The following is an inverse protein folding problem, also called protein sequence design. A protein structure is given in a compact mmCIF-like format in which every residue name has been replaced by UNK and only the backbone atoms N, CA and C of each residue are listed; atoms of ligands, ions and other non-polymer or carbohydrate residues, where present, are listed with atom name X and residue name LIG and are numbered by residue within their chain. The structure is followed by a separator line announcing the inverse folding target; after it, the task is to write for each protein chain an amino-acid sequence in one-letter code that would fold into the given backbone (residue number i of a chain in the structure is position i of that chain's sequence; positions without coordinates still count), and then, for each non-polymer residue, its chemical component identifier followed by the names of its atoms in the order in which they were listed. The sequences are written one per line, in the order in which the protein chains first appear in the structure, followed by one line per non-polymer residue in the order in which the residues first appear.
data_IF_314212224780
#
_entry.id   IF_314212224780
#
_cell.length_a   1.000
_cell.length_b   1.000
_cell.length_c   1.000
_cell.angle_alpha   90.00
_cell.angle_beta   90.00
_cell.angle_gamma   90.00
#
_symmetry.space_group_name_H-M   'P 1'
#
loop_
_entity.id
_entity.type
_entity.pdbx_description
1 polymer ?
#
# COMPACT_ATOMS: atom_id res chain seq x y z
N UNK A 1 37.23 -18.27 11.30
CA UNK A 1 36.20 -19.57 12.33
C UNK A 1 34.48 -19.15 11.62
N UNK A 2 34.20 -20.50 11.22
CA UNK A 2 33.27 -20.75 10.61
C UNK A 2 32.06 -20.80 11.60
N UNK A 3 31.38 -19.83 11.11
CA UNK A 3 29.80 -19.36 11.75
C UNK A 3 28.82 -20.62 11.62
N UNK A 4 29.63 -21.75 10.98
CA UNK A 4 28.50 -22.82 10.38
C UNK A 4 28.56 -23.90 12.04
N UNK A 5 29.29 -23.58 12.65
CA UNK A 5 29.12 -24.35 13.69
C UNK A 5 28.32 -24.08 14.97
N UNK A 6 27.69 -22.86 14.97
CA UNK A 6 26.64 -22.62 15.70
C UNK A 6 25.36 -23.24 15.55
N UNK A 7 24.86 -23.45 16.93
CA UNK A 7 23.21 -24.00 16.84
C UNK A 7 22.55 -23.27 16.32
N UNK A 8 21.25 -23.66 15.47
CA UNK A 8 20.09 -22.01 14.94
C UNK A 8 19.82 -21.35 15.62
N UNK A 9 19.79 -21.83 17.01
CA UNK A 9 18.70 -21.27 18.02
C UNK A 9 20.04 -19.78 18.43
N UNK A 10 21.31 -19.78 18.30
CA UNK A 10 22.21 -19.05 18.97
C UNK A 10 22.16 -18.25 17.78
N UNK A 11 21.90 -18.34 16.52
CA UNK A 11 21.66 -17.56 15.22
C UNK A 11 20.60 -16.70 15.33
N UNK A 12 19.53 -17.74 15.61
CA UNK A 12 18.40 -16.96 15.83
C UNK A 12 18.18 -15.19 16.79
N UNK A 13 18.76 -15.91 18.06
CA UNK A 13 18.60 -14.66 19.24
C UNK A 13 19.93 -13.96 18.59
N UNK A 14 20.81 -14.21 18.39
CA UNK A 14 21.76 -12.81 17.91
C UNK A 14 21.08 -12.10 16.61
N UNK A 15 20.03 -12.55 15.69
CA UNK A 15 19.67 -11.68 14.53
C UNK A 15 18.09 -11.35 15.21
N UNK A 16 17.70 -11.24 16.46
CA UNK A 16 16.54 -10.49 17.11
C UNK A 16 17.31 -9.43 17.85
N UNK A 17 18.05 -8.92 17.78
CA UNK A 17 18.62 -7.64 18.35
C UNK A 17 19.14 -7.32 17.26
N UNK A 18 19.53 -7.42 16.15
CA UNK A 18 20.04 -6.54 15.07
C UNK A 18 18.74 -6.42 14.48
N UNK A 19 19.07 -4.48 14.00
CA UNK A 19 18.18 -3.76 13.33
C UNK A 19 17.99 -3.93 12.24
N UNK A 20 16.40 -3.83 11.45
CA UNK A 20 16.62 -4.18 9.91
C UNK A 20 17.03 -4.22 8.84
N UNK A 21 17.91 -2.76 8.90
CA UNK A 21 18.83 -2.09 8.16
C UNK A 21 19.70 -3.28 8.14
N UNK A 22 20.75 -3.62 9.62
CA UNK A 22 21.50 -4.52 9.74
C UNK A 22 21.25 -6.11 9.02
N UNK A 23 19.88 -6.58 9.33
CA UNK A 23 19.49 -7.63 8.71
C UNK A 23 19.42 -7.81 7.31
N UNK A 24 19.19 -6.64 6.93
CA UNK A 24 19.18 -6.67 5.46
C UNK A 24 20.40 -6.93 4.43
N UNK A 25 21.63 -6.46 5.50
CA UNK A 25 22.99 -6.28 4.64
C UNK A 25 23.57 -7.77 5.18
N UNK A 26 23.27 -8.43 6.65
CA UNK A 26 23.28 -9.81 7.25
C UNK A 26 22.88 -11.14 5.99
N UNK A 27 21.98 -10.92 5.09
CA UNK A 27 21.58 -12.19 4.61
C UNK A 27 22.34 -12.07 3.01
N UNK A 28 23.05 -11.06 2.96
CA UNK A 28 23.93 -11.17 2.01
C UNK A 28 25.44 -11.80 1.80
N UNK A 29 25.65 -12.48 3.34
CA UNK A 29 26.97 -13.20 3.38
C UNK A 29 27.01 -14.35 3.38
N UNK A 30 25.68 -15.18 3.32
CA UNK A 30 25.77 -16.46 2.93
C UNK A 30 24.55 -16.53 3.12
N UNK A 31 24.29 -18.20 2.01
CA UNK A 31 22.77 -18.59 2.01
C UNK A 31 22.01 -19.17 3.18
N UNK A 32 23.04 -19.78 4.75
CA UNK A 32 22.39 -20.05 5.47
C UNK A 32 21.90 -18.88 6.20
N UNK A 33 22.69 -18.05 6.39
CA UNK A 33 21.83 -16.96 6.90
C UNK A 33 21.17 -16.50 6.71
N UNK A 34 21.27 -16.00 5.19
CA UNK A 34 20.36 -15.77 4.46
C UNK A 34 18.60 -15.90 4.61
N UNK A 35 18.42 -17.27 4.81
CA UNK A 35 17.21 -18.19 5.04
C UNK A 35 16.95 -17.77 6.91
N UNK A 36 17.87 -17.51 7.59
CA UNK A 36 17.62 -17.23 8.73
C UNK A 36 16.84 -15.39 9.16
N UNK A 37 17.70 -15.12 8.19
CA UNK A 37 17.31 -13.41 8.33
C UNK A 37 16.50 -13.02 7.82
N UNK A 38 15.54 -13.89 6.79
CA UNK A 38 14.35 -13.97 5.88
C UNK A 38 13.17 -14.19 7.14
N UNK A 39 13.46 -15.40 7.48
CA UNK A 39 12.50 -15.71 8.92
C UNK A 39 12.13 -15.10 9.89
N UNK A 40 13.18 -13.92 10.09
CA UNK A 40 13.24 -12.66 11.33
C UNK A 40 12.43 -11.71 11.23
N UNK A 41 13.11 -11.36 9.21
CA UNK A 41 12.05 -10.11 8.77
C UNK A 41 10.64 -10.78 8.63
N UNK A 42 10.47 -11.69 8.38
CA UNK A 42 9.48 -12.51 8.09
C UNK A 42 8.41 -11.89 9.53
N UNK A 43 9.03 -12.57 10.31
CA UNK A 43 8.45 -12.43 11.62
C UNK A 43 8.10 -10.94 12.50
N UNK A 44 8.73 -9.88 12.24
CA UNK A 44 9.26 -8.88 12.48
C UNK A 44 7.73 -7.34 11.72
N UNK A 45 7.64 -8.56 10.31
CA UNK A 45 6.68 -7.60 10.14
C UNK A 45 5.05 -8.17 10.01
N UNK A 46 4.58 -9.54 10.45
CA UNK A 46 4.09 -9.95 10.56
C UNK A 46 3.25 -9.94 12.20
N UNK A 47 4.03 -10.26 13.13
CA UNK A 47 3.75 -10.27 14.82
C UNK A 47 4.83 -8.94 15.15
N UNK A 48 5.69 -8.51 14.97
CA UNK A 48 6.45 -7.49 15.38
C UNK A 48 6.08 -5.89 15.20
N UNK A 49 6.91 -5.23 15.92
CA UNK A 49 6.87 -3.76 16.10
C UNK A 49 6.30 -2.90 14.74
N UNK A 50 6.81 -3.67 13.72
CA UNK A 50 6.56 -3.15 12.01
C UNK A 50 5.53 -3.18 11.59
N UNK A 51 4.24 -3.65 12.05
CA UNK A 51 3.00 -4.42 11.48
C UNK A 51 2.16 -3.24 11.10
N UNK A 52 2.42 -2.09 12.52
CA UNK A 52 1.08 -1.01 12.13
C UNK A 52 1.89 0.22 11.42
N UNK A 53 2.71 0.19 10.55
CA UNK A 53 3.89 1.17 10.44
C UNK A 53 3.51 2.05 9.36
N UNK A 54 2.59 1.47 8.27
CA UNK A 54 2.77 2.22 7.25
C UNK A 54 1.11 2.39 6.78
N UNK A 55 1.00 3.69 7.06
CA UNK A 55 -0.51 4.30 5.87
C UNK A 55 -0.84 4.64 5.13
N UNK A 56 -1.75 4.65 3.84
CA UNK A 56 -2.30 5.13 2.55
C UNK A 56 -2.92 5.95 3.12
N UNK A 57 -3.13 7.61 2.87
CA UNK A 57 -3.75 8.72 2.83
C UNK A 57 -4.44 9.05 1.50
N UNK A 58 -5.64 9.16 1.06
CA UNK A 58 -6.19 9.02 0.00
C UNK A 58 -7.23 10.08 -0.06
N UNK A 59 -6.96 11.60 -0.31
CA UNK A 59 -8.19 12.71 -0.06
C UNK A 59 -8.14 13.05 1.08
N UNK A 60 -8.68 12.50 1.93
CA UNK A 60 -9.23 12.57 3.02
C UNK A 60 -9.11 11.55 4.24
N UNK A 61 -9.01 10.51 3.58
CA UNK A 61 -9.80 9.24 4.31
C UNK A 61 -7.76 8.53 4.68
N UNK A 62 -7.28 8.36 6.00
CA UNK A 62 -6.34 7.30 5.89
C UNK A 62 -6.88 5.87 6.12
N UNK A 63 -6.13 4.56 5.45
CA UNK A 63 -6.12 3.67 5.55
C UNK A 63 -4.99 2.84 6.25
N UNK A 64 -5.06 2.23 7.42
CA UNK A 64 -4.06 1.23 7.74
C UNK A 64 -3.41 -0.14 6.56
N UNK A 65 -2.05 -0.08 6.13
CA UNK A 65 -1.43 -0.97 5.65
C UNK A 65 -1.22 -2.11 6.42
N UNK A 66 -1.69 -3.12 6.29
CA UNK A 66 -1.18 -4.57 6.91
C UNK A 66 -0.10 -5.41 6.33
N UNK A 67 1.02 -5.75 7.23
CA UNK A 67 1.68 -7.23 5.90
C UNK A 67 0.76 -8.04 5.71
N UNK A 68 0.71 -8.41 4.65
CA UNK A 68 0.51 -10.11 4.36
C UNK A 68 1.33 -11.05 3.77
N UNK A 69 2.16 -10.76 3.49
CA UNK A 69 3.35 -11.45 3.00
C UNK A 69 4.77 -10.45 2.73
N UNK A 70 6.09 -11.42 3.11
CA UNK A 70 7.36 -11.10 2.63
C UNK A 70 7.46 -11.99 1.38
N UNK A 71 7.87 -11.89 0.13
CA UNK A 71 8.65 -12.28 -0.76
C UNK A 71 10.14 -12.09 -0.97
N UNK A 72 10.69 -13.27 -0.53
CA UNK A 72 12.06 -12.95 -0.69
C UNK A 72 12.87 -13.12 -1.78
N UNK A 73 12.27 -13.47 -2.80
CA UNK A 73 12.42 -13.45 -4.78
C UNK A 73 12.78 -11.93 -4.95
N UNK A 74 11.81 -11.13 -4.60
CA UNK A 74 11.83 -9.96 -4.96
C UNK A 74 12.12 -8.66 -4.06
N UNK A 75 12.35 -9.08 -2.68
CA UNK A 75 12.59 -8.61 -1.48
C UNK A 75 11.74 -7.30 -1.52
N UNK A 76 10.31 -7.32 -1.78
CA UNK A 76 9.13 -7.11 -1.42
C UNK A 76 7.97 -7.44 -0.30
N UNK A 77 7.86 -6.77 0.26
CA UNK A 77 6.49 -6.51 1.15
C UNK A 77 5.26 -6.33 1.04
N UNK A 78 4.01 -7.00 0.57
CA UNK A 78 2.82 -6.96 0.25
C UNK A 78 1.95 -6.68 1.80
N UNK A 79 1.58 -5.37 1.53
CA UNK A 79 0.12 -5.10 2.60
C UNK A 79 -0.89 -5.28 1.76
N UNK A 80 -2.23 -5.92 2.60
CA UNK A 80 -3.51 -5.29 2.60
C UNK A 80 -3.86 -4.41 3.03
N UNK A 81 -4.70 -3.25 2.34
CA UNK A 81 -5.32 -2.28 3.18
C UNK A 81 -6.79 -2.48 3.50
N UNK A 82 -7.12 -2.51 4.44
CA UNK A 82 -8.55 -2.21 4.91
C UNK A 82 -9.50 -1.47 4.62
N UNK A 83 -9.99 -0.58 3.33
CA UNK A 83 -10.49 0.38 3.44
C UNK A 83 -11.94 0.40 2.74
N UNK A 84 -12.52 1.44 3.35
CA UNK A 84 -13.95 1.72 2.91
C UNK A 84 -13.91 2.05 1.19
N UNK A 85 -14.78 1.73 0.24
CA UNK A 85 -14.85 2.58 -0.86
C UNK A 85 -14.73 3.91 -0.83
N UNK A 86 -13.89 4.66 -1.16
CA UNK A 86 -13.93 6.67 -1.21
C UNK A 86 -15.07 6.74 -2.53
N UNK A 87 -15.85 7.46 -1.82
CA UNK A 87 -16.66 8.12 -2.80
C UNK A 87 -15.78 8.98 -3.71
N UNK A 88 -16.06 9.43 -4.84
CA UNK A 88 -15.45 10.81 -6.09
C UNK A 88 -16.50 10.93 -6.28
N UNK A 89 -16.84 12.53 -5.98
CA UNK A 89 -18.03 13.22 -7.12
C UNK A 89 -17.17 14.01 -8.13
N UNK A 90 -17.86 13.78 -9.38
CA UNK A 90 -17.29 15.03 -10.46
C UNK A 90 -18.56 15.42 -11.44
N UNK A 91 -18.22 16.73 -11.99
CA UNK A 91 -19.52 16.63 -13.29
C UNK A 91 -19.26 16.43 -14.12
N UNK A 92 -18.14 16.30 -14.42
CA UNK A 92 -17.89 15.98 -15.70
C UNK A 92 -17.07 14.24 -16.09
N UNK A 93 -17.17 13.48 -17.29
CA UNK A 93 -16.68 12.30 -17.71
C UNK A 93 -15.30 12.93 -18.12
N UNK A 94 -13.86 13.53 -17.88
CA UNK A 94 -12.85 13.57 -18.04
C UNK A 94 -11.79 12.94 -17.60
N UNK A 95 -10.52 12.68 -17.89
CA UNK A 95 -9.24 11.95 -17.32
C UNK A 95 -8.76 12.50 -15.86
N UNK A 96 -9.38 11.78 -14.59
CA UNK A 96 -8.66 12.74 -13.76
C UNK A 96 -7.89 11.84 -12.75
N UNK A 97 -6.88 12.64 -12.53
CA UNK A 97 -6.02 12.22 -11.12
C UNK A 97 -6.50 12.00 -10.02
N UNK A 98 -6.19 11.30 -8.95
CA UNK A 98 -6.58 11.06 -7.60
C UNK A 98 -4.89 11.05 -6.75
N UNK A 99 -4.81 12.10 -5.89
CA UNK A 99 -3.95 12.50 -5.72
C UNK A 99 -3.33 11.65 -4.18
N UNK A 100 -2.85 10.82 -4.17
CA UNK A 100 -2.35 9.57 -2.91
C UNK A 100 -1.41 9.64 -2.24
N UNK A 101 -0.90 9.45 -0.95
CA UNK A 101 0.35 9.92 -0.22
C UNK A 101 0.45 8.98 0.53
N UNK A 102 1.61 8.37 0.94
CA UNK A 102 2.13 6.92 1.35
C UNK A 102 2.91 7.95 3.02
N UNK A 103 2.55 7.60 3.90
CA UNK A 103 2.50 7.82 5.65
C UNK A 103 3.31 6.75 6.20
N UNK A 104 4.31 6.83 6.73
CA UNK A 104 5.31 6.23 7.91
C UNK A 104 4.90 6.93 8.90
N UNK A 105 4.26 6.28 10.51
CA UNK A 105 4.58 6.23 11.87
C UNK A 105 5.77 6.85 12.55
N UNK A 106 5.50 7.81 12.76
CA UNK A 106 7.17 7.68 13.47
C UNK A 106 7.39 7.67 14.83
N UNK A 107 8.56 7.20 15.36
CA UNK A 107 8.75 7.52 16.60
C UNK A 107 8.10 8.23 17.74
N UNK A 108 7.77 9.60 17.33
CA UNK A 108 6.76 10.27 17.84
C UNK A 108 5.47 10.18 18.11
N UNK A 109 5.03 9.14 17.17
CA UNK A 109 3.27 8.86 16.90
C UNK A 109 3.20 10.02 16.21
N UNK A 110 4.05 10.36 15.35
CA UNK A 110 3.16 11.89 13.78
C UNK A 110 3.51 10.79 13.11
N UNK A 111 2.53 10.88 12.14
CA UNK A 111 2.57 10.48 10.93
C UNK A 111 3.65 11.23 9.90
N UNK A 112 4.71 10.98 8.96
CA UNK A 112 5.00 11.23 8.27
C UNK A 112 5.26 11.05 6.95
N UNK A 113 5.07 11.81 6.20
CA UNK A 113 4.82 12.15 4.90
C UNK A 113 6.24 11.61 4.25
N UNK A 114 5.65 10.42 3.36
CA UNK A 114 6.94 9.64 2.68
C UNK A 114 6.75 9.90 0.95
N UNK A 115 5.98 9.42 0.63
CA UNK A 115 5.88 9.95 -1.23
C UNK A 115 4.48 9.86 -1.44
N UNK A 116 4.36 10.62 -2.76
CA UNK A 116 3.11 10.55 -3.44
C UNK A 116 2.68 10.05 -4.78
N UNK A 117 1.60 9.06 -4.93
CA UNK A 117 0.98 8.51 -5.73
C UNK A 117 0.19 9.12 -6.30
N UNK A 118 -0.40 8.70 -7.62
CA UNK A 118 -1.59 8.87 -8.37
C UNK A 118 -2.54 7.96 -9.06
N UNK A 119 -3.78 7.84 -8.88
CA UNK A 119 -4.44 7.06 -9.66
C UNK A 119 -4.82 7.87 -10.97
N UNK A 120 -4.72 7.56 -11.96
CA UNK A 120 -5.53 8.22 -12.85
C UNK A 120 -6.55 7.20 -13.53
N UNK A 121 -8.01 8.14 -13.64
CA UNK A 121 -9.50 7.77 -13.89
C UNK A 121 -9.41 8.12 -15.64
N UNK A 122 -9.65 7.08 -15.85
CA UNK A 122 -10.30 7.14 -17.60
C UNK A 122 -11.52 7.35 -17.79
N UNK A 123 -11.44 8.17 -19.07
CA UNK A 123 -13.41 8.56 -19.26
C UNK A 123 -13.88 7.24 -19.96
N UNK A 124 -15.39 6.77 -19.85
CA UNK A 124 -16.06 6.26 -19.80
C UNK A 124 -16.59 4.62 -19.56
N UNK A 125 -15.82 4.94 -17.96
CA UNK A 125 -16.04 3.29 -17.17
C UNK A 125 -17.39 3.41 -17.15
N UNK A 126 -17.47 1.97 -17.34
CA UNK A 126 -18.88 1.48 -17.54
C UNK A 126 -19.76 1.74 -15.90
N UNK A 127 -20.94 1.42 -15.79
CA UNK A 127 -21.72 1.58 -14.66
C UNK A 127 -21.57 0.55 -14.19
N UNK A 128 -21.30 -0.02 -12.34
CA UNK A 128 -21.33 -0.91 -11.91
C UNK A 128 -20.34 -2.38 -11.79
N UNK A 129 -19.36 -2.01 -13.12
CA UNK A 129 -17.94 -2.44 -13.53
C UNK A 129 -16.93 -2.13 -13.20
N UNK A 130 -16.49 -3.27 -11.62
CA UNK A 130 -15.01 -2.98 -11.08
C UNK A 130 -13.99 -2.99 -12.28
N UNK A 131 -13.30 -1.97 -12.32
CA UNK A 131 -11.69 -1.79 -12.70
C UNK A 131 -10.79 -1.52 -11.96
N UNK A 132 -9.74 -2.55 -12.37
CA UNK A 132 -8.32 -2.72 -11.81
C UNK A 132 -7.96 -1.67 -12.38
N UNK A 133 -7.10 -1.06 -11.24
CA UNK A 133 -5.90 -0.09 -11.51
C UNK A 133 -4.88 -0.20 -10.91
N UNK A 134 -3.78 0.51 -11.22
CA UNK A 134 -2.16 0.04 -10.21
C UNK A 134 -1.88 1.54 -10.44
N UNK A 135 -1.45 2.07 -9.12
CA UNK A 135 -0.20 3.24 -9.12
C UNK A 135 1.33 3.09 -8.81
N UNK A 136 1.94 3.40 -9.44
CA UNK A 136 2.99 3.11 -8.78
C UNK A 136 3.83 4.66 -8.50
N UNK A 137 4.32 4.59 -7.25
CA UNK A 137 5.33 5.40 -7.04
C UNK A 137 6.46 5.64 -6.95
N UNK A 138 7.03 7.42 -7.13
CA UNK A 138 8.08 7.37 -7.99
C UNK A 138 9.55 6.53 -7.82
N UNK A 139 9.53 6.09 -6.42
CA UNK A 139 10.80 4.79 -6.34
C UNK A 139 10.04 3.76 -4.88
N UNK A 140 9.19 4.25 -4.40
CA UNK A 140 9.12 3.32 -3.27
C UNK A 140 8.12 2.02 -3.05
N UNK A 141 7.35 2.49 -4.02
CA UNK A 141 5.52 1.83 -3.82
C UNK A 141 4.88 1.34 -4.94
N UNK A 142 4.17 0.76 -4.79
CA UNK A 142 3.46 -0.13 -6.27
C UNK A 142 2.16 -0.17 -5.35
N UNK A 143 1.12 0.18 -5.26
CA UNK A 143 -0.59 0.49 -5.20
C UNK A 143 -1.15 -0.25 -6.22
N UNK A 144 -2.38 -1.48 -5.60
CA UNK A 144 -3.27 -1.91 -6.42
C UNK A 144 -4.73 -1.83 -5.95
N UNK A 145 -5.50 -1.31 -6.60
CA UNK A 145 -6.98 -1.12 -6.20
C UNK A 145 -8.23 -1.45 -7.57
N UNK A 146 -9.38 -0.96 -7.44
CA UNK A 146 -10.51 -1.15 -8.08
C UNK A 146 -11.11 0.28 -7.96
N UNK A 147 -11.38 0.76 -9.41
CA UNK A 147 -12.86 1.73 -9.60
C UNK A 147 -13.98 1.46 -9.98
N UNK A 148 -14.84 1.73 -9.57
CA UNK A 148 -15.89 1.36 -9.42
C UNK A 148 -16.59 2.38 -10.07
N UNK A 149 -17.76 2.57 -11.61
CA UNK A 149 -18.19 3.48 -11.35
C UNK A 149 -20.09 3.29 -10.61
N UNK A 150 -19.92 4.63 -9.58
CA UNK A 150 -21.60 4.24 -9.35
C UNK A 150 -22.79 4.82 -9.96
N UNK A 151 -24.09 3.67 -9.73
CA UNK A 151 -25.25 4.61 -10.43
C UNK A 151 -25.60 6.04 -9.82
N UNK A 152 -25.24 6.65 -10.59
CA UNK A 152 -26.12 7.78 -10.24
C UNK A 152 -28.12 7.75 -10.39
N UNK A 153 -28.29 7.26 -9.04
CA UNK A 153 -29.85 7.09 -9.30
C UNK A 153 -30.24 8.50 -9.38
N UNK A 154 -31.40 8.35 -10.15
CA UNK A 154 -31.88 9.90 -10.38
C UNK A 154 -32.77 10.26 -9.69
N UNK A 155 -32.22 11.41 -8.17
CA UNK A 155 -33.20 11.74 -7.63
C UNK A 155 -33.93 12.93 -8.42
N UNK A 156 -35.03 12.51 -8.57
CA UNK A 156 -36.59 13.78 -9.09
C UNK A 156 -35.97 13.54 -10.95
N UNK A 157 -37.73 13.59 -10.77
CA UNK A 157 -37.82 14.27 -12.38
C UNK A 157 -37.86 15.96 -12.02
N UNK A 158 -36.73 16.13 -12.22
CA UNK A 158 -36.70 17.65 -12.56
C UNK A 158 -36.09 17.71 -14.63
N UNK A 159 -37.67 17.97 -14.69
CA UNK A 159 -36.83 18.18 -16.57
C UNK A 159 -35.87 18.63 -17.14
N UNK A 160 -35.44 17.70 -18.03
CA UNK A 160 -34.27 17.78 -18.38
C UNK A 160 -33.74 19.33 -19.43
N UNK A 161 -35.15 19.98 -19.60
CA UNK A 161 -35.05 20.74 -20.71
C UNK A 161 -35.06 22.27 -19.81
N UNK A 162 -34.62 22.11 -18.09
CA UNK A 162 -34.34 23.12 -17.37
C UNK A 162 -33.10 22.99 -16.54
N UNK A 163 -32.18 22.01 -17.40
CA UNK A 163 -31.09 21.59 -16.46
C UNK A 163 -30.09 22.32 -17.15
N UNK A 164 -29.27 23.39 -16.20
CA UNK A 164 -28.09 24.47 -16.86
C UNK A 164 -26.87 23.25 -16.44
N UNK A 165 -26.78 22.42 -15.18
CA UNK A 165 -25.48 21.86 -14.88
C UNK A 165 -25.54 20.26 -15.31
N UNK A 166 -24.22 19.65 -16.11
CA UNK A 166 -24.48 18.42 -15.78
C UNK A 166 -24.87 17.28 -14.85
N UNK A 167 -25.32 16.16 -14.92
CA UNK A 167 -25.58 15.12 -13.60
C UNK A 167 -24.17 15.08 -12.83
N UNK A 168 -23.91 14.77 -11.67
CA UNK A 168 -23.11 14.62 -11.33
C UNK A 168 -22.77 13.25 -10.85
N UNK A 169 -21.84 12.61 -11.89
CA UNK A 169 -21.00 10.89 -11.57
C UNK A 169 -20.23 10.51 -10.51
N UNK A 170 -20.49 9.41 -9.94
CA UNK A 170 -19.87 8.75 -8.77
C UNK A 170 -18.90 8.13 -9.04
N UNK A 171 -17.58 8.05 -8.79
CA UNK A 171 -16.42 7.29 -8.71
C UNK A 171 -16.48 6.21 -7.24
N UNK A 172 -16.41 5.07 -6.89
CA UNK A 172 -15.77 4.56 -5.47
C UNK A 172 -14.44 3.86 -5.65
N UNK A 173 -13.32 4.24 -5.10
CA UNK A 173 -12.17 4.11 -5.52
C UNK A 173 -11.67 3.44 -4.37
N UNK A 174 -11.33 1.99 -4.08
CA UNK A 174 -11.13 1.03 -3.10
C UNK A 174 -9.25 0.44 -3.36
N UNK A 175 -8.49 0.78 -2.57
CA UNK A 175 -7.22 0.44 -2.63
C UNK A 175 -7.30 -1.06 -1.75
N UNK A 176 -6.99 -2.04 -2.32
CA UNK A 176 -6.80 -3.08 -2.15
C UNK A 176 -5.26 -3.72 -1.37
N UNK A 177 -4.29 -4.13 -2.19
CA UNK A 177 -2.90 -4.48 -2.16
C UNK A 177 -1.68 -2.89 -2.34
N UNK A 178 -0.77 -3.32 -1.44
CA UNK A 178 0.75 -2.37 -1.57
C UNK A 178 1.69 -3.17 -1.47
N UNK A 179 3.00 -2.97 -2.39
CA UNK A 179 3.94 -3.46 -2.29
C UNK A 179 5.29 -2.26 -1.89
N UNK A 180 6.29 -2.54 -1.16
CA UNK A 180 6.79 -1.91 -0.43
C UNK A 180 8.26 -2.62 -0.56
N UNK A 181 9.95 -2.45 -1.02
CA UNK A 181 10.86 -2.86 -1.40
C UNK A 181 11.22 -2.74 -0.04
N UNK A 182 12.17 -3.85 0.12
CA UNK A 182 12.72 -3.95 1.80
C UNK A 182 13.71 -2.83 2.11
N UNK A 183 14.26 -2.52 1.34
CA UNK A 183 15.21 -0.81 0.91
C UNK A 183 14.75 -0.19 1.59
N UNK A 184 12.96 0.26 1.02
CA UNK A 184 12.07 1.37 2.24
C UNK A 184 11.67 1.06 3.85
N UNK A 185 11.71 -0.07 4.19
CA UNK A 185 11.63 -0.70 5.77
C UNK A 185 12.74 0.11 6.00
N UNK A 186 14.09 -0.65 5.60
CA UNK A 186 15.60 -0.80 6.35
C UNK A 186 15.58 0.98 6.05
N UNK A 187 15.40 1.52 5.52
CA UNK A 187 15.56 3.47 5.42
C UNK A 187 15.31 4.20 6.88
#
# INVERSE_FOLDING_TARGET
MDLCVLPPEIIINVLEHLPLADLVRAESTSRMIQAFCHCEIERRLMNGPLRDEWNVLIHLDQAVATPTRFDARTKEVTYAIAMKPIEIKTMYDHKRQIHCSLLRKSRQSQYQFHEQFQFTLDKGLAEDAPVDIAAQGTKLCAVDGTITRLLTHATQIVDDKKRIAPRPIKYALQVTEMRLPLSTLAA
#
